data_IF_159025593163
#
_entry.id   IF_159025593163
#
_cell.length_a   1.000
_cell.length_b   1.000
_cell.length_c   1.000
_cell.angle_alpha   90.00
_cell.angle_beta   90.00
_cell.angle_gamma   90.00
#
_symmetry.space_group_name_H-M   'P 1'
#
loop_
_entity.id
_entity.type
_entity.pdbx_description
1 polymer ?
#
# COMPACT_ATOMS: atom_id res chain seq x y z
N UNK A 1 -0.35 -6.43 24.32
CA UNK A 1 0.41 -7.92 25.43
C UNK A 1 1.26 -8.30 24.87
N UNK A 2 2.49 -7.78 24.99
CA UNK A 2 4.04 -8.12 24.34
C UNK A 2 4.28 -9.85 24.11
N UNK A 3 3.68 -10.45 23.90
CA UNK A 3 4.02 -12.16 24.06
C UNK A 3 5.25 -12.94 23.53
N UNK A 4 5.88 -13.09 24.42
CA UNK A 4 7.38 -13.74 24.08
C UNK A 4 7.09 -15.34 24.12
N UNK A 5 7.76 -16.16 22.58
CA UNK A 5 7.54 -17.12 22.66
C UNK A 5 9.09 -18.30 22.15
N UNK A 6 9.88 -18.14 23.24
CA UNK A 6 11.29 -18.76 22.90
C UNK A 6 10.99 -20.35 22.71
N UNK A 7 11.86 -20.37 21.13
CA UNK A 7 12.29 -21.57 20.51
C UNK A 7 13.02 -22.53 21.68
N UNK A 8 12.42 -23.77 21.35
CA UNK A 8 13.20 -25.10 22.70
C UNK A 8 14.78 -25.19 21.71
N UNK A 9 14.18 -25.38 20.61
CA UNK A 9 15.81 -25.86 20.22
C UNK A 9 17.37 -24.83 19.87
N UNK A 10 16.66 -23.57 20.00
CA UNK A 10 17.51 -22.60 19.58
C UNK A 10 17.28 -21.08 20.51
N UNK A 11 16.58 -21.26 21.66
CA UNK A 11 16.34 -20.39 22.57
C UNK A 11 15.15 -19.03 22.25
N UNK A 12 14.99 -18.82 20.83
CA UNK A 12 14.16 -17.80 20.52
C UNK A 12 12.88 -17.00 20.16
N UNK A 13 12.70 -16.43 20.71
CA UNK A 13 11.34 -15.74 20.91
C UNK A 13 10.45 -14.88 20.26
N UNK A 14 9.52 -15.76 19.70
CA UNK A 14 8.47 -14.71 18.57
C UNK A 14 6.95 -14.30 18.45
N UNK A 15 6.93 -13.24 18.33
CA UNK A 15 5.99 -12.33 18.22
C UNK A 15 5.05 -12.40 16.49
N UNK A 16 3.75 -12.68 16.68
CA UNK A 16 2.91 -12.34 15.68
C UNK A 16 1.50 -10.94 16.28
N UNK A 17 1.73 -10.13 15.31
CA UNK A 17 0.72 -9.35 15.48
C UNK A 17 -0.13 -9.35 14.88
N UNK A 18 -1.46 -9.96 14.80
CA UNK A 18 -2.22 -10.51 13.18
C UNK A 18 -3.62 -9.41 13.68
N UNK A 19 -3.61 -8.14 12.75
CA UNK A 19 -4.52 -7.16 13.57
C UNK A 19 -5.47 -7.53 12.43
N UNK A 20 -6.72 -7.07 12.75
CA UNK A 20 -7.69 -7.18 11.57
C UNK A 20 -8.80 -6.09 12.17
N UNK A 21 -8.66 -5.09 10.84
CA UNK A 21 -9.23 -3.92 11.14
C UNK A 21 -10.87 -4.32 10.37
N UNK A 22 -11.86 -3.71 11.03
CA UNK A 22 -13.34 -4.41 10.25
C UNK A 22 -13.97 -3.12 9.70
N UNK A 23 -13.57 -1.29 10.24
CA UNK A 23 -14.21 -0.59 10.15
C UNK A 23 -13.63 0.96 10.29
N UNK A 24 -12.98 1.20 11.57
CA UNK A 24 -12.37 2.50 11.62
C UNK A 24 -10.96 2.34 12.51
N UNK A 25 -10.05 2.33 11.69
CA UNK A 25 -8.89 2.91 11.99
C UNK A 25 -7.77 3.37 10.92
N UNK A 26 -6.33 3.46 11.47
CA UNK A 26 -5.66 4.20 10.57
C UNK A 26 -4.79 3.05 9.55
N UNK A 27 -5.38 2.27 9.68
CA UNK A 27 -5.00 1.03 8.38
C UNK A 27 -6.03 0.69 7.82
N UNK A 28 -5.53 0.28 6.39
CA UNK A 28 -6.59 -0.29 5.43
C UNK A 28 -7.54 -1.81 6.03
N UNK A 29 -8.69 -1.76 5.74
CA UNK A 29 -9.50 -2.73 5.62
C UNK A 29 -8.52 -4.17 5.13
N UNK A 30 -8.65 -5.25 6.10
CA UNK A 30 -8.00 -6.37 6.12
C UNK A 30 -6.72 -7.03 7.50
N UNK A 31 -6.56 -8.19 6.66
CA UNK A 31 -5.80 -8.90 7.72
C UNK A 31 -4.34 -8.18 7.77
N UNK A 32 -3.80 -7.94 8.51
CA UNK A 32 -2.72 -7.52 8.84
C UNK A 32 -1.54 -8.62 9.40
N UNK A 33 0.03 -9.18 9.21
CA UNK A 33 0.40 -10.19 9.75
C UNK A 33 1.73 -9.46 10.21
N UNK A 34 2.02 -8.73 11.24
CA UNK A 34 3.24 -8.82 11.75
C UNK A 34 4.07 -9.81 12.09
N UNK A 35 5.27 -9.73 11.48
CA UNK A 35 6.46 -11.06 11.58
C UNK A 35 7.73 -10.52 12.08
N UNK A 36 8.56 -10.92 13.14
CA UNK A 36 9.92 -10.76 13.35
C UNK A 36 10.74 -11.52 12.46
N UNK A 37 11.89 -11.24 12.05
CA UNK A 37 13.16 -11.81 11.28
C UNK A 37 13.30 -13.03 11.61
N UNK A 38 12.77 -14.19 12.28
CA UNK A 38 13.33 -15.36 13.00
C UNK A 38 12.54 -16.56 12.85
N UNK A 39 11.31 -16.46 12.48
CA UNK A 39 10.39 -17.72 11.89
C UNK A 39 10.60 -17.70 9.92
N UNK A 40 10.15 -19.39 10.19
CA UNK A 40 9.77 -19.51 8.49
C UNK A 40 8.04 -19.29 8.07
N UNK A 41 7.82 -18.51 6.91
CA UNK A 41 6.38 -18.57 6.44
C UNK A 41 5.61 -20.00 6.35
N UNK A 42 6.25 -20.93 6.47
CA UNK A 42 5.32 -22.33 5.92
C UNK A 42 4.87 -22.48 6.92
N UNK A 43 5.29 -22.06 8.45
CA UNK A 43 5.18 -22.40 9.97
C UNK A 43 3.81 -21.75 10.19
N UNK A 44 3.15 -20.54 9.19
CA UNK A 44 2.52 -19.39 9.70
C UNK A 44 1.32 -20.25 8.77
N UNK A 45 1.70 -20.52 7.41
CA UNK A 45 0.99 -20.92 6.38
C UNK A 45 0.02 -22.40 7.00
N UNK A 46 1.06 -23.31 7.52
CA UNK A 46 0.40 -24.80 8.00
C UNK A 46 -0.63 -24.23 9.06
N UNK A 47 -0.79 -23.19 10.06
CA UNK A 47 -1.33 -22.94 10.76
C UNK A 47 -2.87 -22.10 10.49
N UNK A 48 -2.84 -20.85 9.57
CA UNK A 48 -3.87 -20.69 8.80
C UNK A 48 -4.56 -21.73 8.06
N UNK A 49 -3.89 -22.84 7.63
CA UNK A 49 -4.34 -23.60 6.99
C UNK A 49 -5.45 -24.38 7.29
N UNK A 50 -5.70 -24.48 8.67
CA UNK A 50 -6.92 -24.98 9.87
C UNK A 50 -8.21 -23.71 9.58
N UNK A 51 -7.84 -22.69 9.11
CA UNK A 51 -9.42 -21.54 8.92
C UNK A 51 -9.64 -21.86 7.50
N UNK A 52 -9.06 -23.25 6.59
CA UNK A 52 -8.93 -23.29 5.17
C UNK A 52 -10.17 -23.20 4.26
N UNK A 53 -11.37 -23.35 5.19
CA UNK A 53 -12.58 -23.52 4.11
C UNK A 53 -13.08 -22.41 3.24
N UNK A 54 -12.98 -21.11 3.52
CA UNK A 54 -13.17 -19.50 3.03
C UNK A 54 -12.01 -18.77 2.48
N UNK A 55 -11.09 -19.21 2.40
CA UNK A 55 -10.17 -18.15 2.08
C UNK A 55 -8.98 -18.94 1.21
N UNK A 56 -8.65 -18.50 -0.07
CA UNK A 56 -7.55 -18.65 -0.90
C UNK A 56 -6.06 -18.13 -0.20
N UNK A 57 -5.29 -18.58 1.32
CA UNK A 57 -4.46 -18.15 1.70
C UNK A 57 -3.29 -18.66 1.63
N UNK A 58 -3.36 -19.41 -0.05
CA UNK A 58 -1.82 -19.85 -0.77
C UNK A 58 -0.43 -19.29 -0.58
N UNK A 59 -0.83 -17.80 -0.43
CA UNK A 59 -0.06 -16.72 -0.44
C UNK A 59 1.11 -16.60 0.74
N UNK A 60 0.07 -17.26 2.15
CA UNK A 60 0.90 -17.02 3.02
C UNK A 60 2.52 -17.92 2.91
N UNK A 61 2.25 -18.85 2.25
CA UNK A 61 3.73 -20.04 2.97
C UNK A 61 4.63 -19.14 2.01
N UNK A 62 4.55 -17.93 0.93
CA UNK A 62 5.40 -17.91 -0.23
C UNK A 62 6.19 -16.58 0.39
N UNK A 63 7.33 -16.50 0.71
CA UNK A 63 7.97 -15.43 1.50
C UNK A 63 7.78 -14.27 0.53
N UNK A 64 8.06 -14.07 -0.73
CA UNK A 64 7.98 -13.70 -1.70
C UNK A 64 6.83 -12.12 -1.44
N UNK A 65 5.34 -13.15 -0.35
CA UNK A 65 4.54 -11.84 -0.57
C UNK A 65 4.34 -11.69 1.08
N UNK A 66 5.86 -11.07 1.58
CA UNK A 66 6.07 -9.85 2.40
C UNK A 66 5.92 -8.63 2.09
N UNK A 67 5.98 -7.83 2.32
CA UNK A 67 6.87 -6.67 2.66
C UNK A 67 7.70 -6.54 4.08
N UNK A 68 9.08 -6.61 3.14
CA UNK A 68 9.78 -6.06 4.18
C UNK A 68 10.03 -4.34 4.52
N UNK A 69 10.11 -4.45 5.94
CA UNK A 69 10.11 -2.70 6.70
C UNK A 69 11.23 -3.27 7.61
N UNK A 70 11.85 -1.97 7.76
CA UNK A 70 13.23 -1.60 9.30
C UNK A 70 13.03 -2.94 10.40
N UNK A 71 11.21 -2.83 10.80
CA UNK A 71 11.25 -3.37 11.51
C UNK A 71 10.64 -5.08 11.59
N UNK A 72 10.79 -5.52 10.32
CA UNK A 72 10.44 -7.12 10.03
C UNK A 72 9.63 -6.80 9.06
N UNK A 73 8.85 -8.20 8.71
CA UNK A 73 8.28 -9.03 7.58
C UNK A 73 6.48 -8.27 7.77
N UNK A 74 5.96 -7.65 6.85
CA UNK A 74 4.22 -7.30 7.09
C UNK A 74 3.91 -8.39 5.96
N UNK A 75 2.50 -8.81 6.37
CA UNK A 75 1.84 -9.12 5.12
C UNK A 75 0.68 -8.52 5.50
N UNK A 76 0.21 -8.01 4.09
CA UNK A 76 -1.64 -7.80 4.42
C UNK A 76 -2.31 -8.07 3.02
N UNK A 77 -3.85 -8.83 3.28
CA UNK A 77 -4.30 -9.05 2.60
C UNK A 77 -5.78 -8.34 2.85
N UNK A 78 -5.87 -8.13 1.74
CA UNK A 78 -7.39 -7.29 1.58
C UNK A 78 -8.78 -8.27 1.48
N UNK A 79 -8.62 -8.90 2.81
CA UNK A 79 -9.74 -10.02 3.16
C UNK A 79 -11.94 -9.26 3.11
N UNK A 80 -12.18 -9.90 1.89
CA UNK A 80 -14.03 -9.44 1.64
C UNK A 80 -15.23 -9.92 2.60
N UNK A 81 -14.53 -11.41 3.46
CA UNK A 81 -15.60 -11.70 3.35
C UNK A 81 -15.66 -12.05 5.20
N UNK A 82 -16.72 -11.69 5.37
CA UNK A 82 -17.52 -11.24 6.92
C UNK A 82 -17.33 -12.79 7.50
N UNK A 83 -17.32 -14.11 7.04
CA UNK A 83 -17.26 -15.09 7.15
C UNK A 83 -15.57 -15.43 7.72
N UNK A 84 -14.92 -14.81 7.26
CA UNK A 84 -13.88 -14.96 7.59
C UNK A 84 -13.54 -14.48 9.39
N UNK A 85 -14.03 -13.11 9.10
CA UNK A 85 -14.12 -11.93 10.65
C UNK A 85 -14.74 -13.26 11.62
N UNK A 86 -15.50 -13.23 11.51
CA UNK A 86 -16.35 -14.54 12.16
C UNK A 86 -15.59 -15.61 12.80
N UNK A 87 -14.41 -16.27 12.02
CA UNK A 87 -13.90 -17.57 12.26
C UNK A 87 -12.93 -17.29 13.23
N UNK A 88 -12.27 -15.25 13.64
CA UNK A 88 -11.42 -15.21 14.49
C UNK A 88 -12.17 -14.60 15.75
N UNK A 89 -13.63 -14.55 15.96
CA UNK A 89 -14.33 -14.06 16.74
C UNK A 89 -14.81 -14.99 17.53
N UNK A 90 -15.06 -16.31 16.66
CA UNK A 90 -15.52 -17.62 17.21
C UNK A 90 -14.07 -17.64 18.11
N UNK A 91 -12.84 -17.70 17.37
CA UNK A 91 -12.02 -18.20 18.12
C UNK A 91 -11.37 -17.46 19.67
N UNK A 92 -11.57 -16.43 19.35
CA UNK A 92 -11.14 -15.27 20.23
C UNK A 92 -12.16 -14.97 21.12
N UNK A 93 -13.09 -16.13 21.35
CA UNK A 93 -14.20 -15.70 22.84
C UNK A 93 -14.83 -14.47 22.96
N UNK A 94 -14.82 -13.76 22.25
CA UNK A 94 -16.24 -12.95 22.14
C UNK A 94 -16.53 -11.90 21.24
N UNK A 95 -17.77 -11.99 20.75
CA UNK A 95 -18.29 -10.93 19.50
C UNK A 95 -17.59 -9.48 19.58
N UNK A 96 -17.21 -9.32 19.01
CA UNK A 96 -17.02 -8.06 18.17
C UNK A 96 -18.19 -7.50 18.07
N UNK A 97 -18.08 -6.37 18.62
CA UNK A 97 -18.98 -5.00 18.47
C UNK A 97 -18.40 -4.21 17.27
N UNK A 98 -18.42 -3.49 16.43
CA UNK A 98 -17.79 -2.91 15.38
C UNK A 98 -16.58 -2.26 15.45
N UNK A 99 -15.97 -2.09 16.54
CA UNK A 99 -14.92 -1.27 17.01
C UNK A 99 -13.92 -1.50 17.26
N UNK A 100 -12.99 -2.67 17.36
CA UNK A 100 -12.08 -3.43 17.75
C UNK A 100 -11.06 -4.22 17.22
N UNK A 101 -10.33 -3.17 17.92
CA UNK A 101 -8.50 -4.36 16.75
C UNK A 101 -8.64 -6.11 17.36
N UNK A 102 -8.77 -6.84 16.57
CA UNK A 102 -7.89 -8.46 17.25
C UNK A 102 -6.99 -8.11 16.71
N UNK A 103 -6.07 -8.61 18.21
CA UNK A 103 -4.96 -8.74 17.74
C UNK A 103 -4.90 -10.42 18.11
N UNK A 104 -4.47 -11.25 17.48
CA UNK A 104 -4.08 -12.93 17.27
C UNK A 104 -2.55 -12.72 17.56
N UNK A 105 -2.33 -13.64 18.90
CA UNK A 105 -0.82 -13.89 18.88
C UNK A 105 -0.73 -15.38 18.94
N UNK A 106 0.20 -16.20 19.05
CA UNK A 106 0.50 -17.11 18.95
C UNK A 106 1.87 -17.89 19.92
N UNK A 107 1.25 -18.32 20.79
CA UNK A 107 1.69 -19.56 22.07
C UNK A 107 2.22 -20.57 21.33
N UNK A 108 2.82 -21.08 22.57
CA UNK A 108 3.37 -23.17 22.17
C UNK A 108 1.90 -23.72 22.51
N UNK A 109 0.80 -23.25 23.58
CA UNK A 109 -0.22 -23.23 23.94
C UNK A 109 -1.19 -23.49 23.16
N UNK A 110 -1.19 -22.69 22.14
CA UNK A 110 -2.26 -22.15 20.94
C UNK A 110 -2.52 -20.74 20.72
N UNK A 111 -3.39 -20.45 20.77
CA UNK A 111 -3.57 -18.77 20.00
C UNK A 111 -3.78 -17.97 20.95
N UNK A 112 -3.51 -16.73 21.72
CA UNK A 112 -3.87 -15.38 22.51
C UNK A 112 -4.50 -14.48 21.63
N UNK A 113 -5.38 -14.28 21.39
CA UNK A 113 -6.42 -13.26 20.96
C UNK A 113 -6.75 -11.97 21.89
N UNK A 114 -6.25 -11.22 21.54
CA UNK A 114 -5.97 -10.28 22.43
C UNK A 114 -6.84 -8.92 21.84
N UNK A 115 -8.13 -8.98 22.28
CA UNK A 115 -9.08 -7.29 22.04
C UNK A 115 -8.10 -6.35 22.08
N UNK A 116 -7.90 -5.41 21.59
CA UNK A 116 -7.82 -4.28 22.34
C UNK A 116 -8.74 -3.02 21.29
N UNK A 117 -9.59 -2.50 22.10
CA UNK A 117 -10.53 -1.36 21.69
C UNK A 117 -9.40 -0.30 21.71
N UNK A 118 -9.88 0.34 20.27
CA UNK A 118 -8.78 1.69 19.97
C UNK A 118 -9.82 2.08 20.42
N UNK A 119 -9.58 3.84 21.15
CA UNK A 119 -11.07 4.75 21.48
C UNK A 119 -11.27 5.19 20.31
N UNK A 120 -12.20 5.19 19.52
CA UNK A 120 -13.06 6.23 18.75
C UNK A 120 -13.41 7.31 19.55
N UNK A 121 -12.51 8.36 19.57
CA UNK A 121 -13.20 9.33 20.19
C UNK A 121 -14.40 9.69 19.38
N UNK A 122 -15.70 9.54 19.54
CA UNK A 122 -16.85 9.96 18.86
C UNK A 122 -16.94 11.37 18.32
N UNK A 123 -15.52 11.76 18.75
CA UNK A 123 -15.81 13.51 18.49
C UNK A 123 -14.93 13.52 16.94
N UNK A 124 -15.74 13.64 15.63
CA UNK A 124 -15.17 13.83 14.59
C UNK A 124 -14.10 14.38 14.48
N UNK A 125 -12.82 14.66 14.12
CA UNK A 125 -11.89 15.30 14.35
C UNK A 125 -11.77 15.80 13.07
N UNK A 126 -12.41 15.58 12.03
CA UNK A 126 -12.74 15.73 10.35
C UNK A 126 -13.29 14.68 9.91
N UNK A 127 -12.93 15.23 8.42
CA UNK A 127 -14.04 14.15 7.35
C UNK A 127 -12.39 14.49 5.93
N UNK A 128 -12.81 13.38 5.39
CA UNK A 128 -11.84 13.73 3.89
C UNK A 128 -12.93 13.01 2.87
N UNK A 129 -12.15 13.28 1.71
CA UNK A 129 -12.78 12.89 0.31
C UNK A 129 -11.34 12.71 -0.56
N UNK A 130 -11.98 11.54 -1.35
CA UNK A 130 -10.88 11.27 -2.17
C UNK A 130 -11.02 10.83 -3.11
N UNK A 131 -10.56 11.68 -4.78
CA UNK A 131 -11.05 11.28 -6.37
C UNK A 131 -9.40 11.37 -6.86
N UNK A 132 -9.56 10.76 -7.88
CA UNK A 132 -8.55 10.44 -9.18
C UNK A 132 -8.70 11.56 -10.31
N UNK A 133 -7.52 12.39 -10.26
CA UNK A 133 -7.85 12.86 -11.41
C UNK A 133 -7.94 12.63 -12.67
N UNK A 134 -8.55 13.12 -13.51
CA UNK A 134 -8.89 12.75 -15.11
C UNK A 134 -8.01 13.80 -16.01
N UNK A 135 -7.55 13.02 -17.27
CA UNK A 135 -7.21 11.80 -17.55
C UNK A 135 -6.11 11.45 -16.27
N UNK A 136 -6.91 9.76 -16.29
CA UNK A 136 -5.65 9.22 -14.95
C UNK A 136 -4.47 9.28 -15.69
N UNK A 137 -4.11 8.65 -16.76
CA UNK A 137 -2.93 8.36 -17.52
C UNK A 137 -1.86 7.13 -17.12
N UNK A 138 -0.71 7.66 -17.10
CA UNK A 138 0.57 6.48 -16.65
C UNK A 138 0.73 7.39 -15.05
N UNK A 139 0.51 8.48 -14.34
CA UNK A 139 0.57 9.34 -13.67
C UNK A 139 -0.47 9.53 -12.14
N UNK A 140 -0.98 8.78 -12.50
CA UNK A 140 -2.27 8.93 -11.44
C UNK A 140 -2.24 9.94 -9.85
N UNK A 141 -3.00 10.82 -10.33
CA UNK A 141 -3.14 12.11 -9.02
C UNK A 141 -4.15 11.75 -8.31
N UNK A 142 -3.91 11.32 -7.09
CA UNK A 142 -4.90 11.05 -6.37
C UNK A 142 -4.78 12.66 -5.42
N UNK A 143 -6.46 13.16 -5.71
CA UNK A 143 -6.49 14.45 -4.73
C UNK A 143 -6.99 13.69 -3.69
N UNK A 144 -6.67 14.61 -2.46
CA UNK A 144 -7.40 14.20 -1.02
C UNK A 144 -7.74 15.75 -0.87
N UNK A 145 -9.37 15.72 -0.35
CA UNK A 145 -10.21 16.90 0.20
C UNK A 145 -10.31 17.13 1.70
N UNK A 146 -9.54 16.97 2.58
CA UNK A 146 -9.75 17.18 4.01
C UNK A 146 -10.23 18.43 4.14
N UNK A 147 -11.74 17.96 5.25
CA UNK A 147 -12.55 19.08 5.81
C UNK A 147 -12.54 19.05 7.43
N UNK A 148 -13.21 20.27 7.87
CA UNK A 148 -13.47 20.47 9.37
C UNK A 148 -12.66 19.68 10.29
N UNK A 149 -11.31 19.93 9.90
CA UNK A 149 -10.39 19.30 10.61
C UNK A 149 -9.75 20.09 11.99
N UNK A 150 -10.21 19.28 12.82
CA UNK A 150 -10.20 19.79 14.38
C UNK A 150 -8.82 18.92 15.02
N UNK A 151 -7.73 19.88 15.25
CA UNK A 151 -6.52 19.41 15.84
C UNK A 151 -6.93 19.28 17.21
N UNK A 152 -6.35 18.02 17.97
CA UNK A 152 -6.55 17.70 19.26
C UNK A 152 -6.14 18.26 20.56
N UNK A 153 -4.95 18.47 20.31
CA UNK A 153 -3.91 18.83 21.14
C UNK A 153 -2.55 19.88 20.07
N UNK A 154 -1.84 20.38 20.78
CA UNK A 154 -0.98 21.55 19.87
C UNK A 154 0.12 20.70 19.36
N UNK A 155 0.36 19.07 20.14
CA UNK A 155 1.36 18.55 19.88
C UNK A 155 1.14 17.59 18.63
N UNK A 156 -0.31 17.29 18.16
CA UNK A 156 -0.43 16.75 17.36
C UNK A 156 -0.01 16.50 15.71
N UNK A 157 -0.15 15.73 15.12
CA UNK A 157 0.40 15.43 13.55
C UNK A 157 -0.62 15.43 12.92
N UNK A 158 -1.00 15.93 11.80
CA UNK A 158 -1.58 14.91 10.88
C UNK A 158 -1.12 14.09 9.80
N UNK A 159 -1.44 12.19 10.21
CA UNK A 159 -0.78 11.76 8.99
C UNK A 159 -1.82 10.87 8.31
N UNK A 160 -0.82 10.32 7.17
CA UNK A 160 -1.66 9.78 6.03
C UNK A 160 -1.11 8.29 5.84
N UNK A 161 -1.99 6.98 5.99
CA UNK A 161 -1.48 6.20 6.00
C UNK A 161 -1.97 4.97 4.64
N UNK A 162 -1.47 4.63 3.63
CA UNK A 162 -1.98 3.99 2.82
C UNK A 162 -1.06 2.71 2.10
N UNK A 163 -2.15 1.80 1.85
CA UNK A 163 -1.65 0.38 0.38
C UNK A 163 -1.80 0.81 -0.51
N UNK A 164 -0.48 0.91 -1.30
CA UNK A 164 -0.47 0.88 -2.53
C UNK A 164 -0.27 -0.44 -3.44
N UNK A 165 -1.34 -0.75 -4.07
CA UNK A 165 -1.36 -2.27 -4.91
C UNK A 165 -0.33 -2.33 -5.65
N UNK A 166 0.46 -3.70 -5.95
CA UNK A 166 1.70 -3.81 -7.42
C UNK A 166 1.72 -3.09 -8.46
N UNK A 167 0.89 -2.86 -8.56
CA UNK A 167 0.14 -2.39 -10.55
C UNK A 167 0.50 -0.95 -10.18
N UNK A 168 0.55 -0.02 -9.29
CA UNK A 168 0.41 0.95 -8.99
C UNK A 168 2.05 1.50 -7.90
N UNK A 169 2.48 2.28 -8.00
CA UNK A 169 4.18 2.87 -7.08
C UNK A 169 3.78 4.53 -6.72
N UNK A 170 5.16 4.62 -5.95
CA UNK A 170 5.29 6.02 -5.50
C UNK A 170 6.62 6.22 -5.83
N UNK A 171 6.63 7.21 -6.37
CA UNK A 171 8.39 7.90 -6.68
C UNK A 171 8.39 7.74 -5.40
N UNK A 172 9.80 7.90 -4.18
CA UNK A 172 9.93 8.79 -3.55
C UNK A 172 11.11 9.65 -3.37
N UNK A 173 12.00 10.06 -4.46
CA UNK A 173 12.44 11.02 -4.87
C UNK A 173 11.99 12.31 -5.28
N UNK A 174 10.57 11.94 -6.32
CA UNK A 174 10.18 12.73 -6.84
C UNK A 174 9.11 13.45 -5.22
N UNK A 175 8.67 12.66 -4.56
CA UNK A 175 7.66 12.93 -2.98
C UNK A 175 9.02 13.78 -1.99
N UNK A 176 9.98 13.31 -1.98
CA UNK A 176 11.30 14.13 -1.19
C UNK A 176 10.95 15.34 -1.40
N UNK A 177 10.72 15.65 -2.62
CA UNK A 177 11.44 16.65 -3.42
C UNK A 177 9.70 17.32 -2.90
N UNK A 178 8.48 17.22 -3.48
CA UNK A 178 7.04 17.96 -2.72
C UNK A 178 7.36 17.75 -1.54
N UNK A 179 7.72 17.16 -0.67
CA UNK A 179 7.78 17.17 0.90
C UNK A 179 8.45 18.34 1.59
N UNK A 180 9.83 18.71 0.86
CA UNK A 180 10.42 19.93 1.17
C UNK A 180 10.26 20.99 0.84
N UNK A 181 9.66 20.93 0.20
CA UNK A 181 8.78 22.90 -0.54
C UNK A 181 7.63 22.65 0.04
N UNK A 182 6.76 21.65 0.64
CA UNK A 182 5.22 21.20 1.40
C UNK A 182 4.53 21.86 0.19
N UNK A 183 4.70 21.24 -1.07
CA UNK A 183 3.90 21.34 -2.14
C UNK A 183 2.87 20.72 -1.48
N UNK A 184 1.88 20.79 -2.43
CA UNK A 184 0.31 20.27 -2.25
C UNK A 184 -0.12 20.06 -0.74
N UNK A 185 0.58 20.68 0.04
CA UNK A 185 0.27 20.52 1.58
C UNK A 185 0.90 18.82 2.22
N UNK A 186 1.76 18.63 1.42
CA UNK A 186 2.64 17.54 1.93
C UNK A 186 3.79 17.90 2.79
N UNK A 187 3.87 17.68 3.73
CA UNK A 187 5.11 17.68 4.67
C UNK A 187 6.08 16.25 4.44
N UNK A 188 6.47 15.73 5.52
CA UNK A 188 7.42 14.76 5.35
C UNK A 188 7.06 13.44 5.03
N UNK A 189 7.51 12.72 4.10
CA UNK A 189 7.37 11.25 4.29
C UNK A 189 8.08 10.42 5.82
N UNK A 190 7.24 9.56 5.86
CA UNK A 190 7.66 9.19 7.64
C UNK A 190 8.03 7.63 7.48
N UNK A 191 7.86 7.16 5.46
CA UNK A 191 7.89 5.69 5.52
C UNK A 191 7.77 5.36 4.23
N UNK A 192 8.20 4.76 3.32
CA UNK A 192 7.74 3.89 2.32
C UNK A 192 8.31 2.42 2.44
N UNK A 193 7.32 1.58 2.14
CA UNK A 193 8.14 -0.09 2.09
C UNK A 193 7.55 -0.92 1.32
N UNK A 194 8.04 -2.12 1.03
CA UNK A 194 7.56 -3.00 0.04
C UNK A 194 8.29 -2.69 -1.43
N UNK A 195 7.44 -3.25 -2.41
CA UNK A 195 7.70 -2.84 -3.44
C UNK A 195 8.30 -1.44 -4.43
N UNK A 196 9.03 -1.03 -3.82
CA UNK A 196 10.25 0.70 -4.31
C UNK A 196 10.67 0.57 -5.51
N UNK A 197 10.43 -0.60 -6.11
CA UNK A 197 11.66 -0.24 -7.21
C UNK A 197 10.72 0.74 -8.45
N UNK A 198 11.88 1.37 -8.62
CA UNK A 198 10.53 2.05 -9.61
C UNK A 198 11.04 1.94 -11.18
N UNK A 199 11.48 1.18 -11.86
CA UNK A 199 12.00 0.28 -12.99
C UNK A 199 11.18 -0.50 -13.48
N UNK A 200 10.99 -1.85 -12.10
CA UNK A 200 10.75 -3.33 -11.86
C UNK A 200 8.95 -3.22 -12.36
N UNK A 201 8.77 -3.77 -13.94
CA UNK A 201 7.55 -3.82 -14.37
C UNK A 201 6.44 -4.62 -13.33
N UNK A 202 5.12 -4.72 -12.91
CA UNK A 202 4.61 -5.30 -11.91
C UNK A 202 4.88 -6.86 -12.23
N UNK A 203 5.09 -7.82 -13.72
CA UNK A 203 5.32 -9.44 -13.47
C UNK A 203 6.55 -9.52 -12.90
N UNK A 204 7.57 -8.46 -12.56
CA UNK A 204 8.99 -8.84 -11.62
C UNK A 204 8.71 -8.42 -10.52
N UNK A 205 7.80 -8.53 -9.83
CA UNK A 205 7.56 -8.18 -8.36
C UNK A 205 7.23 -9.42 -8.11
N UNK A 206 6.61 -9.31 -6.59
CA UNK A 206 6.11 -10.26 -6.18
C UNK A 206 4.62 -10.13 -5.71
N UNK A 207 3.95 -9.30 -5.74
CA UNK A 207 2.96 -9.15 -6.19
C UNK A 207 2.48 -8.75 -4.91
N UNK A 208 3.17 -7.97 -3.69
CA UNK A 208 2.63 -7.38 -2.29
C UNK A 208 2.56 -6.01 -2.30
N UNK A 209 2.77 -5.34 -3.46
CA UNK A 209 2.55 -3.46 -3.65
C UNK A 209 3.46 -3.02 -2.08
N UNK A 210 2.98 -1.48 -1.80
CA UNK A 210 3.63 -1.08 -0.96
C UNK A 210 2.97 -0.25 -0.02
N UNK A 211 4.06 -0.19 1.28
CA UNK A 211 2.95 1.45 2.20
C UNK A 211 3.48 2.52 2.33
N UNK A 212 2.67 2.68 2.23
CA UNK A 212 3.18 4.52 2.28
C UNK A 212 2.69 5.26 3.69
N UNK A 213 3.66 5.59 4.44
CA UNK A 213 3.24 6.82 5.20
C UNK A 213 3.83 8.43 4.75
N UNK A 214 3.05 9.28 5.38
CA UNK A 214 3.39 10.61 5.38
C UNK A 214 2.25 11.55 6.92
N UNK A 215 3.08 12.28 6.48
CA UNK A 215 1.98 14.10 7.04
C UNK A 215 1.84 15.18 6.14
N UNK A 216 0.89 15.73 6.64
CA UNK A 216 0.37 16.40 5.95
C UNK A 216 0.72 17.97 6.75
N UNK A 217 1.69 18.87 6.07
CA UNK A 217 1.67 20.00 6.33
C UNK A 217 0.52 20.98 7.00
N UNK A 218 0.36 20.77 8.35
CA UNK A 218 -0.67 21.43 8.90
C UNK A 218 -0.02 22.60 9.63
N UNK A 219 0.21 24.02 9.50
CA UNK A 219 0.13 25.38 10.20
C UNK A 219 -0.84 25.66 10.54
N UNK A 220 -1.00 26.65 11.71
CA UNK A 220 -1.88 27.24 12.64
C UNK A 220 -3.33 28.02 11.49
N UNK A 221 -2.61 28.72 10.60
CA UNK A 221 -3.50 29.14 9.46
C UNK A 221 -3.92 28.17 8.32
N UNK A 222 -3.53 26.91 7.90
CA UNK A 222 -4.49 26.33 7.53
C UNK A 222 -5.21 25.60 7.65
N UNK A 223 -4.93 25.20 9.44
CA UNK A 223 -6.21 24.57 10.16
C UNK A 223 -7.93 25.30 10.61
N UNK A 224 -7.01 26.78 10.31
CA UNK A 224 -8.28 27.85 10.31
C UNK A 224 -8.78 28.29 8.91
N UNK A 225 -8.29 27.47 8.07
CA UNK A 225 -9.55 27.31 6.86
C UNK A 225 -10.04 25.96 7.39
N UNK A 226 -11.18 26.46 6.55
CA UNK A 226 -12.30 24.66 6.65
C UNK A 226 -11.88 23.55 6.26
N UNK A 227 -10.91 23.80 5.15
CA UNK A 227 -10.45 22.54 4.31
C UNK A 227 -8.92 22.87 3.67
N UNK A 228 -8.20 21.80 4.02
CA UNK A 228 -6.64 21.34 3.61
C UNK A 228 -6.84 20.44 1.72
N UNK A 229 -6.25 20.72 0.75
CA UNK A 229 -6.26 20.10 -0.50
C UNK A 229 -4.75 19.38 -0.35
N UNK A 230 -4.75 18.11 -0.63
CA UNK A 230 -3.45 17.66 -1.03
C UNK A 230 -3.45 16.53 -2.24
N UNK A 231 -2.27 16.25 -2.95
CA UNK A 231 -1.75 15.86 -4.13
C UNK A 231 -0.89 14.45 -3.78
N UNK A 232 -1.64 13.67 -3.80
CA UNK A 232 -0.24 11.99 -3.59
C UNK A 232 -0.15 11.68 -5.02
N UNK A 233 1.03 12.03 -5.98
CA UNK A 233 1.41 11.73 -7.31
C UNK A 233 2.02 9.94 -7.08
N UNK A 234 1.10 9.52 -7.87
CA UNK A 234 1.17 7.80 -7.85
C UNK A 234 1.27 7.66 -9.44
N UNK A 235 2.14 6.69 -10.07
CA UNK A 235 2.84 6.40 -11.16
C UNK A 235 2.26 4.92 -11.25
N UNK A 236 1.97 4.31 -12.29
CA UNK A 236 1.29 2.95 -13.13
C UNK A 236 2.46 2.53 -13.04
N UNK A 237 2.59 0.98 -12.45
CA UNK A 237 3.50 0.14 -13.41
C UNK A 237 3.04 -0.24 -14.54
N UNK A 238 4.52 -0.70 -15.33
CA UNK A 238 3.76 -1.66 -16.54
C UNK A 238 3.45 -2.75 -16.24
N UNK A 239 2.38 -3.49 -16.84
CA UNK A 239 1.24 -4.39 -16.67
C UNK A 239 1.71 -5.63 -18.22
N UNK A 240 1.66 -6.60 -17.91
CA UNK A 240 1.93 -7.73 -18.54
C UNK A 240 0.39 -7.78 -19.94
N UNK A 241 0.64 -7.37 -21.08
CA UNK A 241 0.63 -7.28 -22.16
C UNK A 241 -1.12 -8.28 -22.18
N UNK A 242 -2.13 -8.34 -22.86
CA UNK A 242 -3.23 -8.82 -22.68
C UNK A 242 -3.96 -9.25 -24.18
N UNK A 243 -4.28 -10.49 -24.44
CA UNK A 243 -5.55 -10.49 -25.70
C UNK A 243 -6.74 -9.83 -25.77
N UNK A 244 -6.76 -9.06 -26.33
CA UNK A 244 -8.37 -8.54 -26.28
C UNK A 244 -8.58 -7.34 -25.40
N UNK A 245 -7.51 -6.99 -24.93
CA UNK A 245 -7.63 -5.24 -23.64
C UNK A 245 -6.80 -4.59 -24.52
N UNK A 246 -7.08 -3.30 -23.70
CA UNK A 246 -6.33 -2.49 -24.25
C UNK A 246 -6.47 -1.57 -22.55
N UNK A 247 -6.57 -1.86 -21.90
CA UNK A 247 -7.07 -1.84 -20.18
C UNK A 247 -6.82 -2.53 -19.45
N UNK A 248 -5.97 -2.47 -18.09
CA UNK A 248 -6.16 -3.16 -16.83
C UNK A 248 -6.91 -2.36 -15.61
N UNK A 249 -8.22 -3.37 -15.30
CA UNK A 249 -8.38 -2.72 -14.06
C UNK A 249 -7.82 -3.17 -12.92
N UNK A 250 -7.82 -2.02 -11.91
CA UNK A 250 -7.05 -2.12 -10.67
C UNK A 250 -7.80 -1.11 -9.89
N UNK A 251 -7.87 -1.88 -8.67
CA UNK A 251 -8.80 -0.83 -7.38
C UNK A 251 -7.25 -0.14 -6.61
N UNK A 252 -7.29 1.26 -5.86
CA UNK A 252 -6.35 1.94 -4.99
C UNK A 252 -7.55 1.90 -3.88
N UNK A 253 -7.20 1.33 -2.22
CA UNK A 253 -7.80 1.63 -1.44
C UNK A 253 -7.31 3.00 -1.04
N UNK A 254 -8.52 3.64 -0.57
CA UNK A 254 -7.92 5.66 -0.17
C UNK A 254 -6.85 5.38 1.25
N UNK A 255 -6.24 6.50 1.33
CA UNK A 255 -5.57 6.29 2.42
C UNK A 255 -6.20 6.47 3.76
N UNK A 256 -5.63 6.18 5.00
CA UNK A 256 -5.94 6.79 6.16
C UNK A 256 -5.39 7.68 6.87
N UNK A 257 -6.07 8.61 6.93
CA UNK A 257 -5.82 9.86 7.51
C UNK A 257 -5.68 9.98 9.24
N UNK A 258 -5.10 10.32 10.35
CA UNK A 258 -5.30 10.04 11.55
C UNK A 258 -4.46 11.28 12.14
N UNK A 259 -5.44 11.99 13.40
CA UNK A 259 -3.92 12.95 14.26
C UNK A 259 -3.06 11.55 15.06
N UNK A 260 -1.95 11.96 14.93
CA UNK A 260 -0.85 11.04 15.48
C UNK A 260 -0.62 12.03 16.56
N UNK A 261 -0.55 12.20 17.95
CA UNK A 261 -0.37 12.77 19.38
C UNK A 261 0.58 12.40 20.25
N UNK A 262 1.55 11.11 19.97
CA UNK A 262 2.71 11.01 20.35
C UNK A 262 3.95 11.81 20.07
N UNK A 263 4.76 12.14 20.92
CA UNK A 263 5.91 12.47 20.59
C UNK A 263 7.34 12.07 19.69
N UNK A 264 7.70 12.62 18.74
CA UNK A 264 8.66 12.35 17.49
C UNK A 264 9.54 11.22 17.91
N UNK A 265 9.72 10.74 18.64
CA UNK A 265 10.70 9.86 18.97
C UNK A 265 10.28 7.97 18.79
N UNK A 266 8.72 8.35 18.47
CA UNK A 266 8.31 6.93 17.92
C UNK A 266 7.65 6.91 16.72
N UNK A 267 8.09 8.02 15.84
CA UNK A 267 7.58 7.94 14.24
C UNK A 267 8.37 7.65 13.07
N UNK A 268 9.28 6.41 13.89
CA UNK A 268 9.68 5.82 12.85
C UNK A 268 9.69 4.01 12.72
N UNK A 269 8.67 3.62 14.00
CA UNK A 269 8.10 2.28 14.02
C UNK A 269 7.22 2.03 13.04
N UNK A 270 7.13 1.39 12.57
CA UNK A 270 5.82 1.00 11.58
C UNK A 270 4.67 0.05 12.73
N UNK A 271 5.62 -0.75 14.00
CA UNK A 271 4.72 -1.67 15.01
C UNK A 271 4.22 -0.27 15.41
N UNK A 272 4.35 1.45 15.87
CA UNK A 272 3.76 2.46 16.12
C UNK A 272 2.66 2.84 15.66
N UNK A 273 2.28 2.32 14.39
CA UNK A 273 0.58 2.55 13.84
C UNK A 273 0.13 1.32 14.57
N UNK A 274 0.31 0.03 15.04
CA UNK A 274 -0.47 -0.62 15.43
C UNK A 274 -0.72 -0.50 17.29
N UNK A 275 -0.05 0.34 17.47
CA UNK A 275 0.49 0.26 19.42
C UNK A 275 -0.68 1.55 20.28
N UNK A 276 -0.49 2.89 18.88
CA UNK A 276 -1.02 4.25 19.67
C UNK A 276 -2.19 4.17 20.42
N UNK A 277 -2.37 4.70 21.04
CA UNK A 277 -3.35 5.14 21.77
C UNK A 277 -4.23 6.24 21.59
N UNK A 278 -2.94 7.37 21.07
CA UNK A 278 -3.24 9.18 20.92
C UNK A 278 -3.63 9.23 19.43
N UNK A 279 -4.58 8.47 19.11
CA UNK A 279 -5.12 8.50 17.58
C UNK A 279 -6.62 8.76 17.49
N UNK A 280 -6.51 10.11 16.47
CA UNK A 280 -7.85 10.47 16.49
C UNK A 280 -8.03 10.28 14.35
N UNK A 281 -8.81 9.45 14.06
CA UNK A 281 -9.57 9.11 13.15
C UNK A 281 -10.25 10.15 12.35
N UNK A 282 -9.35 10.53 10.81
CA UNK A 282 -11.38 11.19 9.80
C UNK A 282 -11.84 10.15 9.57
N UNK A 283 -13.38 10.98 9.44
CA UNK A 283 -14.14 9.98 8.85
C UNK A 283 -13.89 10.25 7.38
N UNK A 284 -14.41 8.94 6.49
CA UNK A 284 -14.45 8.84 5.28
C UNK A 284 -15.43 7.67 4.66
N UNK A 285 -16.18 7.86 3.33
CA UNK A 285 -17.08 7.03 2.67
C UNK A 285 -16.22 5.77 2.83
N UNK A 286 -16.21 4.60 2.77
CA UNK A 286 -15.35 3.52 2.22
C UNK A 286 -15.93 3.41 0.70
N UNK A 287 -14.58 3.78 0.02
CA UNK A 287 -14.55 4.01 -1.30
C UNK A 287 -13.36 3.30 -1.76
N UNK A 288 -13.24 2.70 -2.90
CA UNK A 288 -11.75 1.81 -3.84
C UNK A 288 -12.07 2.74 -5.02
N UNK A 289 -11.18 3.12 -5.30
CA UNK A 289 -11.18 3.83 -6.27
C UNK A 289 -10.71 3.16 -7.60
N UNK A 290 -11.62 3.16 -8.48
CA UNK A 290 -11.00 2.35 -9.76
C UNK A 290 -10.30 3.20 -10.79
N UNK A 291 -8.79 1.93 -10.86
CA UNK A 291 -7.62 2.74 -12.11
C UNK A 291 -8.05 1.98 -13.11
N UNK A 292 -8.05 2.66 -14.74
CA UNK A 292 -7.75 1.79 -15.63
C UNK A 292 -6.18 1.97 -16.55
N UNK A 293 -5.48 1.07 -16.31
CA UNK A 293 -4.02 1.28 -16.98
C UNK A 293 -3.66 0.60 -18.25
N UNK A 294 -3.16 1.47 -19.02
CA UNK A 294 -3.09 0.98 -20.38
C UNK A 294 -2.67 0.13 -20.68
N UNK A 295 -3.06 -0.87 -21.33
CA UNK A 295 -1.74 -1.74 -21.64
C UNK A 295 -1.73 -2.65 -23.19
N UNK A 296 -0.74 -2.87 -23.78
CA UNK A 296 -0.66 -3.26 -24.95
C UNK A 296 -1.79 -4.69 -25.69
N UNK A 297 -2.60 -4.49 -26.34
CA UNK A 297 -3.42 -5.57 -26.70
C UNK A 297 -2.30 -6.40 -27.42
N UNK A 298 -2.05 -7.60 -27.58
CA UNK A 298 -1.41 -8.55 -28.17
C UNK A 298 -2.11 -9.15 -29.57
N UNK A 299 -3.08 -8.78 -29.64
CA UNK A 299 -3.99 -8.89 -30.78
C UNK A 299 -3.60 -8.21 -31.61
N UNK A 300 -2.69 -6.78 -31.83
CA UNK A 300 -2.12 -6.18 -32.49
C UNK A 300 -0.52 -6.27 -32.61
N UNK A 301 0.13 -7.50 -31.64
CA UNK A 301 1.43 -7.54 -32.18
C UNK A 301 2.13 -7.94 -33.25
N UNK A 302 1.35 -9.12 -34.05
CA UNK A 302 1.84 -9.43 -35.68
C UNK A 302 2.27 -8.33 -35.92
N UNK A 303 1.12 -7.58 -36.55
CA UNK A 303 0.88 -6.23 -37.10
C UNK A 303 1.53 -4.94 -36.54
N UNK A 304 2.03 -4.87 -35.80
CA UNK A 304 3.12 -4.10 -35.23
C UNK A 304 4.36 -4.01 -35.42
N UNK A 305 4.70 -5.77 -34.79
CA UNK A 305 6.49 -6.24 -35.27
C UNK A 305 6.65 -6.41 -37.35
N UNK A 306 5.45 -6.55 -37.55
CA UNK A 306 6.06 -6.26 -39.05
C UNK A 306 6.14 -5.22 -39.71
N UNK A 307 4.86 -4.37 -39.42
CA UNK A 307 5.32 -2.70 -39.67
C UNK A 307 6.44 -2.07 -38.96
N UNK A 308 6.72 -2.26 -38.11
CA UNK A 308 8.20 -1.61 -37.46
C UNK A 308 9.33 -2.39 -38.24
N UNK A 309 9.03 -3.63 -38.07
CA UNK A 309 10.19 -3.98 -38.90
C UNK A 309 10.36 -4.14 -40.66
N UNK A 310 9.54 -3.64 -41.50
CA UNK A 310 9.06 -3.17 -42.41
C UNK A 310 9.71 -1.85 -42.62
N UNK A 311 9.49 -1.00 -41.83
CA UNK A 311 10.07 0.73 -41.82
C UNK A 311 11.27 0.43 -41.43
N UNK A 312 12.03 -0.48 -40.19
CA UNK A 312 13.50 -0.64 -39.87
C UNK A 312 14.18 -0.95 -41.32
N UNK A 313 13.49 -2.26 -41.94
CA UNK A 313 14.20 -2.85 -43.06
C UNK A 313 14.52 -2.08 -44.23
N UNK A 314 13.47 -0.99 -44.77
CA UNK A 314 13.21 0.26 -45.38
C UNK A 314 14.02 1.45 -45.33
N UNK A 315 13.95 1.88 -43.89
CA UNK A 315 15.08 2.74 -44.04
C UNK A 315 16.34 2.40 -43.71
N UNK A 316 17.15 0.67 -43.41
CA UNK A 316 18.20 0.52 -43.70
C UNK A 316 18.69 0.56 -45.36
N UNK A 317 17.73 -0.04 -45.78
CA UNK A 317 17.95 0.28 -47.75
C UNK A 317 18.05 1.67 -47.79
N UNK A 318 17.48 2.44 -47.63
CA UNK A 318 17.41 3.99 -47.84
C UNK A 318 18.69 4.65 -47.65
N UNK A 319 19.39 4.01 -46.36
CA UNK A 319 20.43 4.73 -45.37
C UNK A 319 21.61 3.97 -46.45
N UNK A 320 21.61 3.14 -46.82
CA UNK A 320 22.86 2.06 -47.96
C UNK A 320 22.74 2.82 -49.11
N UNK A 321 21.52 3.21 -50.00
CA UNK A 321 21.41 3.70 -51.28
C UNK A 321 21.94 4.89 -51.32
N UNK A 322 21.87 5.63 -49.74
CA UNK A 322 22.07 7.21 -49.72
C UNK A 322 23.34 7.19 -49.80
N UNK A 323 24.27 6.16 -49.00
CA UNK A 323 25.38 6.50 -48.51
C UNK A 323 26.37 5.77 -49.95
N UNK A 324 25.66 4.76 -50.79
CA UNK A 324 26.23 4.13 -52.14
C UNK A 324 26.32 5.25 -52.86
N UNK A 325 25.11 6.29 -53.41
CA UNK A 325 25.31 7.01 -54.63
C UNK A 325 26.17 7.96 -53.80
N UNK A 326 26.26 8.73 -52.34
CA UNK A 326 27.40 9.74 -52.08
C UNK A 326 28.99 8.94 -52.31
N UNK A 327 29.16 8.15 -51.89
CA UNK A 327 30.43 7.51 -51.86
C UNK A 327 31.13 7.25 -53.60
N UNK A 328 29.52 7.11 -54.37
CA UNK A 328 30.02 7.53 -56.04
C UNK A 328 30.82 8.62 -56.44
N UNK A 329 29.65 9.54 -55.94
CA UNK A 329 30.38 11.05 -55.96
C UNK A 329 31.27 11.48 -55.31
N UNK A 330 32.10 10.79 -54.61
CA UNK A 330 33.60 11.16 -53.87
C UNK A 330 34.54 10.86 -54.76
N UNK A 331 34.41 9.98 -55.59
CA UNK A 331 35.40 9.14 -56.47
C UNK A 331 35.62 9.95 -57.48
N UNK A 332 34.37 10.74 -58.47
CA UNK A 332 34.61 11.46 -59.22
C UNK A 332 34.63 13.03 -58.88
#
# INVERSE_FOLDING_TARGET
MDLQRTNQDTGTTTLFKVVISNTVNYLPKGVWILRNNTIDSLSIAKQFREIKNNINISHLSRENYWVETPFGKVFHSEVVSEEFMQIFIDKGNKALNNEEMIFACMSEKGWNVSLETVPNLDIPVGSYETQLGLPVGLHPKLHVHLKNLHKPEDECSLQGFMYIPPTLFIDRYELSNIAEMHADNLGHVLGIWGETDLEAPSYKLNGTGSFFWFDIYTDDGLLQKDYIDTIIPLHTRYQSPLKGQTYLKTSLTNPKFFWNCDTEDKVNDFRFLFSSKNKYTLQNDPTTLSISIPIADLSYKHVVEWVTNGVAIFSFFYLLLYLWKRFRYAKD
#
